data_IF_455056001894
#
_entry.id   IF_455056001894
#
_cell.length_a   1.000
_cell.length_b   1.000
_cell.length_c   1.000
_cell.angle_alpha   90.00
_cell.angle_beta   90.00
_cell.angle_gamma   90.00
#
_symmetry.space_group_name_H-M   'P 1'
#
loop_
_entity.id
_entity.type
_entity.pdbx_description
1 polymer ?
#
# COMPACT_ATOMS: atom_id res chain seq x y z
N UNK A 1 -17.02 11.34 1.23
CA UNK A 1 -15.79 12.00 1.30
C UNK A 1 -15.69 13.14 0.89
N UNK A 2 -16.53 13.80 1.59
CA UNK A 2 -16.65 15.64 1.64
C UNK A 2 -15.59 16.43 2.41
N UNK A 3 -14.99 16.16 3.17
CA UNK A 3 -13.20 16.40 3.92
C UNK A 3 -12.50 16.31 3.48
N UNK A 4 -12.12 16.90 1.84
CA UNK A 4 -11.51 16.59 1.11
C UNK A 4 -10.29 18.16 1.13
N UNK A 5 -11.16 19.11 1.63
CA UNK A 5 -10.48 20.17 1.07
C UNK A 5 -10.76 21.50 2.39
N UNK A 6 -10.61 21.33 3.50
CA UNK A 6 -11.03 22.73 4.34
C UNK A 6 -10.43 24.08 4.02
N UNK A 7 -10.37 24.53 3.53
CA UNK A 7 -9.71 25.63 3.11
C UNK A 7 -8.83 26.42 3.89
N UNK A 8 -9.27 26.32 5.02
CA UNK A 8 -8.54 26.80 6.54
C UNK A 8 -7.69 25.76 6.83
N UNK A 9 -7.40 24.48 6.43
CA UNK A 9 -6.48 23.52 7.32
C UNK A 9 -5.34 22.82 6.52
N UNK A 10 -5.59 22.59 5.20
CA UNK A 10 -5.15 22.16 4.07
C UNK A 10 -4.91 20.71 4.28
N UNK A 11 -4.31 20.13 4.07
CA UNK A 11 -4.18 18.24 3.78
C UNK A 11 -4.09 17.58 5.11
N UNK A 12 -3.76 17.84 6.15
CA UNK A 12 -4.12 17.35 7.63
C UNK A 12 -4.89 16.45 7.89
N UNK A 13 -6.21 17.93 7.65
CA UNK A 13 -7.63 17.16 7.25
C UNK A 13 -7.69 15.56 7.31
N UNK A 14 -7.24 15.62 5.63
CA UNK A 14 -6.92 14.15 4.94
C UNK A 14 -6.13 13.03 5.20
N UNK A 15 -5.05 13.79 5.94
CA UNK A 15 -4.07 12.58 5.98
C UNK A 15 -4.85 11.98 7.70
N UNK A 16 -5.36 12.85 8.60
CA UNK A 16 -5.93 12.07 9.68
C UNK A 16 -7.40 11.01 9.34
N UNK A 17 -8.37 11.37 8.38
CA UNK A 17 -9.09 11.10 7.36
C UNK A 17 -8.91 9.62 7.30
N UNK A 18 -7.91 9.68 6.50
CA UNK A 18 -7.25 8.29 5.90
C UNK A 18 -6.75 7.26 7.25
N UNK A 19 -5.90 7.63 7.94
CA UNK A 19 -5.79 6.92 9.11
C UNK A 19 -7.16 6.63 9.75
N UNK A 20 -8.08 7.19 9.99
CA UNK A 20 -9.00 6.94 11.22
C UNK A 20 -10.70 5.89 10.08
N UNK A 21 -10.47 6.26 8.76
CA UNK A 21 -11.48 5.60 7.76
C UNK A 21 -10.78 4.60 7.44
N UNK A 22 -9.39 4.34 6.80
CA UNK A 22 -9.07 3.04 6.18
C UNK A 22 -7.92 2.66 6.78
N UNK A 23 -7.04 2.69 7.90
CA UNK A 23 -5.72 2.65 8.14
C UNK A 23 -6.25 1.72 9.27
N UNK A 24 -6.81 2.27 10.49
CA UNK A 24 -7.33 1.89 11.28
C UNK A 24 -8.24 0.25 11.30
N UNK A 25 -9.11 0.55 10.60
CA UNK A 25 -10.08 -0.48 10.09
C UNK A 25 -9.35 -1.76 9.33
N UNK A 26 -8.58 -1.37 8.41
CA UNK A 26 -7.46 -2.38 7.79
C UNK A 26 -6.78 -3.18 8.47
N UNK A 27 -5.97 -2.41 9.72
CA UNK A 27 -5.14 -3.09 10.46
C UNK A 27 -6.16 -3.91 11.26
N UNK A 28 -7.32 -3.69 11.36
CA UNK A 28 -7.96 -4.67 12.52
C UNK A 28 -8.26 -5.86 12.15
N UNK A 29 -8.82 -5.93 10.47
CA UNK A 29 -8.68 -6.79 10.00
C UNK A 29 -7.69 -7.84 9.66
N UNK A 30 -7.12 -7.09 9.64
CA UNK A 30 -5.05 -8.70 9.71
C UNK A 30 -5.31 -8.74 10.77
N UNK A 31 -5.27 -7.87 12.12
CA UNK A 31 -4.97 -8.53 13.15
C UNK A 31 -5.96 -9.35 13.69
N UNK A 32 -7.29 -9.45 13.04
CA UNK A 32 -8.15 -10.88 13.20
C UNK A 32 -8.31 -11.84 12.55
N UNK A 33 -7.15 -11.95 11.28
CA UNK A 33 -6.92 -12.41 10.22
C UNK A 33 -8.38 -12.45 9.24
N UNK A 34 -9.03 -11.99 9.19
CA UNK A 34 -10.30 -11.74 8.09
C UNK A 34 -9.96 -11.54 6.53
N UNK A 35 -8.70 -10.73 6.67
CA UNK A 35 -7.77 -10.21 5.06
C UNK A 35 -6.32 -11.22 5.63
N UNK A 36 -5.80 -11.02 4.55
CA UNK A 36 -4.10 -11.29 4.27
C UNK A 36 -3.72 -10.85 2.93
N UNK A 37 -2.40 -11.01 2.73
CA UNK A 37 -1.45 -10.95 2.15
C UNK A 37 -1.83 -11.32 0.68
N UNK A 38 -2.41 -10.62 -0.55
CA UNK A 38 -2.97 -11.42 -1.79
C UNK A 38 -4.68 -11.85 -1.43
N UNK A 39 -5.30 -10.66 -0.71
CA UNK A 39 -6.39 -10.76 -1.10
C UNK A 39 -6.81 -8.83 -2.04
N UNK A 40 -8.04 -9.27 -2.84
CA UNK A 40 -8.95 -8.39 -3.00
C UNK A 40 -9.75 -7.71 -2.10
N UNK A 41 -10.24 -6.24 -1.97
CA UNK A 41 -10.79 -5.89 -1.11
C UNK A 41 -10.94 -4.80 -1.50
N UNK A 42 -12.56 -4.74 -2.20
CA UNK A 42 -13.35 -3.43 -2.61
C UNK A 42 -13.65 -2.64 -1.08
N UNK A 43 -13.29 -1.16 -1.46
CA UNK A 43 -13.86 -0.46 -1.00
C UNK A 43 -14.64 0.81 -0.67
N UNK A 44 -16.23 0.48 -0.26
CA UNK A 44 -17.15 1.41 -0.99
C UNK A 44 -17.34 2.70 0.31
N UNK A 45 -18.00 3.56 -0.03
CA UNK A 45 -18.67 4.85 0.42
C UNK A 45 -20.20 4.77 0.74
N UNK A 46 -20.64 4.55 1.58
CA UNK A 46 -22.33 4.49 1.60
C UNK A 46 -22.90 5.76 1.68
N UNK A 47 -23.85 6.08 0.95
CA UNK A 47 -24.16 7.35 1.14
C UNK A 47 -24.92 7.54 2.12
N UNK A 48 -24.88 8.92 2.92
CA UNK A 48 -25.30 9.30 3.92
C UNK A 48 -24.03 9.44 4.95
N UNK A 49 -23.02 8.19 4.78
CA UNK A 49 -22.07 8.03 6.49
C UNK A 49 -20.64 8.13 6.16
N UNK A 50 -20.16 8.51 6.49
CA UNK A 50 -18.72 8.70 7.14
C UNK A 50 -18.05 7.17 6.68
N UNK A 51 -18.76 6.38 6.86
CA UNK A 51 -18.08 4.26 7.14
C UNK A 51 -17.86 4.15 5.69
N UNK A 52 -16.72 3.53 5.90
CA UNK A 52 -16.28 2.84 4.14
C UNK A 52 -17.26 1.00 4.89
N UNK A 53 -17.22 0.47 3.81
CA UNK A 53 -17.70 -1.15 3.70
C UNK A 53 -16.60 -1.25 2.90
N UNK A 54 -15.98 -2.14 3.35
CA UNK A 54 -14.64 -3.68 3.59
C UNK A 54 -15.55 -4.67 2.96
N UNK A 55 -15.15 -5.13 1.26
CA UNK A 55 -15.63 -6.22 0.90
C UNK A 55 -14.68 -6.91 0.32
N UNK A 56 -14.03 -8.42 0.72
CA UNK A 56 -13.61 -9.14 0.18
C UNK A 56 -14.08 -9.41 -1.27
N UNK A 57 -13.66 -9.13 -2.26
CA UNK A 57 -13.95 -10.00 -3.39
C UNK A 57 -13.01 -11.14 -3.82
N UNK A 58 -11.63 -11.29 -4.15
CA UNK A 58 -11.31 -12.31 -4.01
C UNK A 58 -9.62 -12.66 -2.93
N UNK A 59 -9.33 -14.24 -2.40
CA UNK A 59 -8.79 -14.26 -1.35
C UNK A 59 -7.53 -14.70 -2.24
N UNK A 60 -6.25 -14.28 -1.45
CA UNK A 60 -5.01 -15.31 -2.10
C UNK A 60 -4.18 -15.17 -3.24
N UNK A 61 -4.84 -14.24 -3.97
CA UNK A 61 -4.43 -13.90 -5.36
C UNK A 61 -3.09 -13.89 -5.52
N UNK A 62 -2.14 -14.31 -6.40
CA UNK A 62 -0.57 -14.07 -6.78
C UNK A 62 -1.17 -12.63 -7.12
N UNK A 63 0.56 -12.03 -6.69
CA UNK A 63 1.13 -10.51 -6.88
C UNK A 63 0.77 -9.75 -8.44
N UNK A 64 1.30 -11.12 -9.09
CA UNK A 64 0.85 -10.94 -10.57
C UNK A 64 -0.57 -10.58 -10.70
N UNK A 65 -1.54 -11.88 -10.69
CA UNK A 65 -2.60 -11.56 -10.76
C UNK A 65 -3.27 -10.27 -10.32
N UNK A 66 -2.69 -9.92 -9.37
CA UNK A 66 -3.48 -8.28 -8.20
C UNK A 66 -2.82 -6.95 -9.43
N UNK A 67 -1.52 -7.57 -9.70
CA UNK A 67 -1.23 -5.87 -10.78
C UNK A 67 -1.95 -6.38 -12.16
N UNK A 68 -2.73 -7.39 -12.53
CA UNK A 68 -3.31 -7.02 -13.85
C UNK A 68 -4.74 -7.14 -13.52
N UNK A 69 -4.52 -6.81 -12.57
CA UNK A 69 -6.42 -6.69 -12.41
C UNK A 69 -6.65 -5.03 -11.71
N UNK A 70 -4.81 -4.33 -11.19
CA UNK A 70 -4.46 -3.22 -10.79
C UNK A 70 -4.64 -2.42 -12.05
N UNK A 71 -5.27 -1.32 -12.14
CA UNK A 71 -4.88 0.09 -12.83
C UNK A 71 -3.56 0.91 -13.14
N UNK A 72 -3.27 1.42 -13.98
CA UNK A 72 -1.98 2.04 -14.51
C UNK A 72 -1.05 2.28 -13.28
N UNK A 73 -1.31 3.44 -12.82
CA UNK A 73 -0.48 3.86 -11.84
C UNK A 73 -0.37 2.78 -10.36
N UNK A 74 -1.26 1.95 -10.12
CA UNK A 74 -1.25 1.04 -8.84
C UNK A 74 -0.37 -0.16 -8.89
N UNK A 75 -0.76 -0.73 -10.87
CA UNK A 75 -0.05 -1.36 -11.41
C UNK A 75 1.49 -1.98 -11.48
N UNK A 76 2.11 -0.10 -11.79
CA UNK A 76 3.44 -0.04 -11.75
C UNK A 76 4.00 -0.10 -10.50
N UNK A 77 3.53 0.76 -9.44
CA UNK A 77 4.34 0.15 -7.96
C UNK A 77 4.14 -0.80 -7.57
N UNK A 78 3.08 -1.88 -7.36
CA UNK A 78 3.06 -2.96 -7.40
C UNK A 78 4.25 -4.02 -8.17
N UNK A 79 4.36 -3.39 -9.29
CA UNK A 79 5.73 -3.97 -10.12
C UNK A 79 6.87 -4.02 -9.52
N UNK A 80 6.99 -2.94 -9.12
CA UNK A 80 8.58 -2.32 -8.67
C UNK A 80 8.71 -3.03 -6.95
N UNK A 81 7.30 -3.01 -6.13
CA UNK A 81 7.67 -3.65 -4.95
C UNK A 81 7.73 -5.38 -5.16
N UNK A 82 7.33 -5.58 -5.97
CA UNK A 82 7.64 -7.39 -6.42
C UNK A 82 9.44 -7.59 -7.32
N UNK A 83 9.27 -6.16 -7.56
CA UNK A 83 11.13 -6.58 -8.56
C UNK A 83 11.94 -7.52 -7.31
N UNK A 84 12.67 -8.46 -8.02
CA UNK A 84 13.94 -8.18 -6.92
C UNK A 84 14.74 -7.35 -6.17
N UNK A 85 15.32 -7.10 -5.85
CA UNK A 85 15.82 -6.04 -4.78
C UNK A 85 16.87 -6.18 -5.45
N UNK A 86 17.84 -5.09 -6.27
CA UNK A 86 19.16 -4.76 -6.64
C UNK A 86 20.20 -5.10 -6.03
N UNK A 87 21.02 -6.46 -6.33
CA UNK A 87 22.08 -6.64 -5.74
C UNK A 87 22.83 -5.60 -5.13
N UNK A 88 23.63 -5.67 -3.73
CA UNK A 88 24.57 -4.60 -3.30
C UNK A 88 25.85 -4.29 -4.12
N UNK A 89 26.71 -3.32 -5.07
CA UNK A 89 27.48 -3.81 -5.63
C UNK A 89 28.88 -4.23 -4.35
N UNK A 90 29.73 -5.25 -5.07
CA UNK A 90 30.58 -5.97 -4.21
C UNK A 90 31.75 -5.09 -4.42
N UNK A 91 32.15 -4.57 -3.16
CA UNK A 91 33.00 -3.97 -2.75
C UNK A 91 34.52 -4.62 -3.66
N UNK A 92 34.99 -3.54 -4.38
CA UNK A 92 36.53 -3.22 -5.26
C UNK A 92 36.90 -3.50 -4.10
N UNK A 93 38.00 -4.51 -3.76
CA UNK A 93 38.89 -4.68 -3.46
C UNK A 93 40.19 -3.79 -3.28
N UNK A 94 40.97 -2.84 -2.66
CA UNK A 94 41.60 -1.80 -2.40
C UNK A 94 42.98 -2.62 -2.03
N UNK A 95 43.43 -2.95 -3.80
CA UNK A 95 44.83 -3.51 -3.26
C UNK A 95 46.16 -2.55 -2.57
N UNK A 96 46.62 -3.39 -1.53
CA UNK A 96 47.58 -2.30 -0.39
C UNK A 96 48.69 -2.49 -1.37
N UNK A 97 49.44 -0.85 -1.48
CA UNK A 97 50.19 -1.06 -1.59
C UNK A 97 51.26 -1.20 -1.10
N UNK A 98 52.25 -2.34 -0.88
CA UNK A 98 53.66 -1.92 -0.13
C UNK A 98 54.40 -1.41 -0.59
N UNK A 99 54.95 -0.79 0.14
CA UNK A 99 56.62 -0.16 0.13
C UNK A 99 56.80 -0.34 1.61
N UNK A 100 58.18 -1.25 0.97
CA UNK A 100 59.73 -0.89 0.76
C UNK A 100 60.17 0.39 1.95
#
# INVERSE_FOLDING_TARGET
LEQGTDIKYGARHLKRSIERLLVQPLSNLIATNQIRAGDLIRIEKSDGTEELSFTCEAQGLPVQALAEIAGPPVRQWMRAASAPAPEPPKPAAARGSRRS
#
